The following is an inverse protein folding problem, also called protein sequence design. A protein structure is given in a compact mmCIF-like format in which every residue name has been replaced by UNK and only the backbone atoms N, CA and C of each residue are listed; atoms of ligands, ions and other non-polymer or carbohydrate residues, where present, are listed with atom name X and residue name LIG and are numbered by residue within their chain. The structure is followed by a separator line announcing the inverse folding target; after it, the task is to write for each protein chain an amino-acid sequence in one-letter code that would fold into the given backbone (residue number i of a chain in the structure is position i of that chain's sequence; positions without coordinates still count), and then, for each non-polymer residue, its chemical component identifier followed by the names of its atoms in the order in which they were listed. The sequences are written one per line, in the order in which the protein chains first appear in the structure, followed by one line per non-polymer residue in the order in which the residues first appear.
data_IF_088798947692
#
_entry.id   IF_088798947692
#
_cell.length_a   1.000
_cell.length_b   1.000
_cell.length_c   1.000
_cell.angle_alpha   90.00
_cell.angle_beta   90.00
_cell.angle_gamma   90.00
#
_symmetry.space_group_name_H-M   'P 1'
#
loop_
_entity.id
_entity.type
_entity.pdbx_description
1 polymer ?
#
# COMPACT_ATOMS: atom_id res chain seq x y z
N UNK A 1 -21.31 22.03 17.81
CA UNK A 1 -20.26 21.47 17.57
C UNK A 1 -20.51 19.87 17.87
N UNK A 2 -19.91 18.61 17.50
CA UNK A 2 -19.50 17.74 17.28
C UNK A 2 -18.52 17.14 18.08
N UNK A 3 -18.42 16.13 19.37
CA UNK A 3 -16.81 15.67 19.45
C UNK A 3 -17.09 14.10 19.52
N UNK A 4 -15.90 14.16 19.34
CA UNK A 4 -15.50 12.42 19.04
C UNK A 4 -14.10 12.24 19.93
N UNK A 5 -13.82 11.03 20.24
CA UNK A 5 -12.46 10.85 20.97
C UNK A 5 -11.26 10.83 19.72
N UNK A 6 -11.21 9.73 18.96
CA UNK A 6 -10.50 10.27 17.62
C UNK A 6 -11.33 9.99 16.10
N UNK A 7 -10.51 11.04 15.29
CA UNK A 7 -11.25 10.98 14.35
C UNK A 7 -10.31 10.56 13.19
N UNK A 8 -10.59 9.66 12.40
CA UNK A 8 -10.03 9.77 10.98
C UNK A 8 -9.95 10.03 9.81
N UNK A 9 -9.38 10.72 9.09
CA UNK A 9 -9.76 11.43 7.69
C UNK A 9 -9.17 10.57 6.67
N UNK A 10 -10.12 10.17 5.81
CA UNK A 10 -9.85 8.83 5.08
C UNK A 10 -10.05 7.78 5.68
N UNK A 11 -10.81 6.90 4.75
CA UNK A 11 -11.39 5.38 5.06
C UNK A 11 -11.23 4.42 4.01
N UNK A 12 -9.70 4.72 2.99
CA UNK A 12 -9.01 3.99 2.45
C UNK A 12 -8.47 2.76 3.09
N UNK A 13 -7.42 2.22 2.43
CA UNK A 13 -6.61 1.21 2.98
C UNK A 13 -5.89 1.10 4.50
N UNK A 14 -5.13 2.55 4.71
CA UNK A 14 -4.70 2.51 6.02
C UNK A 14 -5.68 3.26 6.59
N UNK A 15 -6.72 3.96 6.59
CA UNK A 15 -7.40 4.81 8.02
C UNK A 15 -8.36 3.36 8.43
N UNK A 16 -9.03 2.28 7.44
CA UNK A 16 -10.13 1.68 7.79
C UNK A 16 -8.81 0.43 8.44
N UNK A 17 -7.81 0.25 8.45
CA UNK A 17 -6.99 -0.53 9.24
C UNK A 17 -6.58 0.11 10.85
N UNK A 18 -6.25 1.73 10.81
CA UNK A 18 -6.17 2.46 12.27
C UNK A 18 -7.86 2.34 12.44
N UNK A 19 -8.86 2.41 12.26
CA UNK A 19 -10.49 2.39 12.78
C UNK A 19 -10.45 1.10 13.07
N UNK A 20 -9.88 0.19 12.03
CA UNK A 20 -10.12 -1.31 12.85
C UNK A 20 -9.09 -1.40 13.94
N UNK A 21 -7.88 -1.28 14.28
CA UNK A 21 -7.07 -1.25 15.37
C UNK A 21 -7.18 -0.58 16.42
N UNK A 22 -7.94 0.35 16.14
CA UNK A 22 -8.02 1.58 17.35
C UNK A 22 -9.10 0.94 18.09
N UNK A 23 -10.19 0.73 17.76
CA UNK A 23 -11.63 -0.17 17.98
C UNK A 23 -11.51 -1.03 18.94
N UNK A 24 -10.70 -1.87 18.86
CA UNK A 24 -9.83 -2.88 19.16
C UNK A 24 -9.19 -2.87 20.41
N UNK A 25 -8.75 -1.72 20.32
CA UNK A 25 -8.35 -1.31 21.53
C UNK A 25 -8.66 -0.42 22.61
N UNK A 26 -10.08 -0.38 22.45
CA UNK A 26 -11.29 0.44 23.26
C UNK A 26 -11.00 1.90 23.02
N UNK A 27 -11.14 2.48 22.07
CA UNK A 27 -11.06 3.73 21.47
C UNK A 27 -12.44 4.14 20.96
N UNK A 28 -12.63 5.26 20.88
CA UNK A 28 -14.05 5.52 20.44
C UNK A 28 -13.55 6.25 18.92
N UNK A 29 -13.72 5.63 17.85
CA UNK A 29 -13.37 6.27 16.84
C UNK A 29 -14.71 6.57 15.82
N UNK A 30 -14.32 7.80 15.36
CA UNK A 30 -15.40 8.26 14.15
C UNK A 30 -14.31 8.42 12.41
N UNK A 31 -14.96 7.74 11.99
CA UNK A 31 -13.99 7.70 10.31
C UNK A 31 -14.68 8.23 9.35
N UNK A 32 -14.11 9.72 8.41
CA UNK A 32 -14.75 9.67 7.14
C UNK A 32 -13.97 9.87 6.28
N UNK A 33 -14.48 9.30 5.24
CA UNK A 33 -14.12 9.47 4.03
C UNK A 33 -15.28 10.64 2.89
N UNK A 34 -14.04 10.97 2.21
CA UNK A 34 -14.43 11.96 1.12
C UNK A 34 -15.53 11.62 0.02
N UNK A 35 -15.48 10.55 -0.40
CA UNK A 35 -16.37 9.64 -1.47
C UNK A 35 -17.19 8.85 -0.97
N UNK A 36 -17.56 7.57 -1.95
CA UNK A 36 -18.31 7.00 -1.80
C UNK A 36 -17.93 5.37 -1.76
N UNK A 37 -17.86 4.68 -0.83
CA UNK A 37 -17.41 3.00 -1.01
C UNK A 37 -16.81 2.89 -2.42
N UNK A 38 -15.88 2.19 -2.58
CA UNK A 38 -14.80 1.69 -3.52
C UNK A 38 -15.09 2.89 -4.62
N UNK A 39 -14.90 3.92 -4.23
CA UNK A 39 -14.21 4.92 -5.67
C UNK A 39 -12.51 4.61 -6.14
N UNK A 40 -12.24 5.54 -6.85
CA UNK A 40 -10.82 4.87 -7.87
C UNK A 40 -10.11 6.00 -7.68
N UNK A 41 -10.64 7.20 -6.73
CA UNK A 41 -9.87 8.66 -6.77
C UNK A 41 -8.35 8.48 -5.88
N UNK A 42 -8.66 7.59 -4.52
CA UNK A 42 -7.34 7.42 -4.34
C UNK A 42 -6.38 6.23 -4.62
N UNK A 43 -5.44 5.44 -3.79
CA UNK A 43 -5.11 4.56 -3.80
C UNK A 43 -4.86 3.27 -3.69
N UNK A 44 -6.27 2.59 -3.19
CA UNK A 44 -6.81 2.13 -2.74
C UNK A 44 -7.81 0.89 -3.27
N UNK A 45 -8.29 1.50 -4.81
CA UNK A 45 -9.18 0.59 -5.96
C UNK A 45 -8.49 -0.52 -6.23
N UNK A 46 -9.13 -0.95 -6.44
CA UNK A 46 -9.01 -2.89 -7.40
C UNK A 46 -8.54 -3.82 -6.79
N UNK A 47 -8.13 -5.29 -6.60
CA UNK A 47 -8.34 -6.48 -5.77
C UNK A 47 -7.12 -7.01 -5.79
N UNK A 48 -5.82 -6.69 -5.93
CA UNK A 48 -4.62 -6.99 -6.02
C UNK A 48 -3.71 -6.11 -5.76
N UNK A 49 -3.08 -6.38 -4.54
CA UNK A 49 -1.42 -5.83 -4.44
C UNK A 49 -0.78 -6.88 -3.79
N UNK A 50 0.54 -6.33 -3.99
CA UNK A 50 1.59 -7.57 -3.58
C UNK A 50 1.74 -7.56 -2.30
N UNK A 51 1.63 -8.81 -1.77
CA UNK A 51 2.28 -9.14 -0.27
C UNK A 51 3.93 -9.85 -0.65
N UNK A 52 4.68 -9.59 -0.37
CA UNK A 52 6.53 -9.77 -0.21
C UNK A 52 6.90 -9.89 0.63
N UNK A 53 7.53 -11.06 1.52
CA UNK A 53 9.15 -10.12 2.41
C UNK A 53 10.20 -10.18 1.62
N UNK A 54 10.25 -10.25 0.66
CA UNK A 54 11.41 -10.03 -0.44
C UNK A 54 11.90 -8.53 -0.67
N UNK A 55 12.73 -8.03 0.59
CA UNK A 55 13.53 -7.13 0.74
C UNK A 55 14.73 -7.34 0.75
N UNK A 56 15.89 -6.20 0.55
CA UNK A 56 17.35 -5.89 0.46
C UNK A 56 17.52 -5.09 1.74
N UNK A 57 16.46 -5.07 2.24
CA UNK A 57 16.14 -3.99 3.85
C UNK A 57 16.04 -4.97 4.95
N UNK A 58 16.91 -5.76 5.78
CA UNK A 58 16.28 -6.44 6.82
C UNK A 58 15.38 -5.95 7.51
N UNK A 59 15.22 -4.59 7.76
CA UNK A 59 14.29 -3.65 8.74
C UNK A 59 13.03 -4.02 7.71
N UNK A 60 12.34 -3.94 6.62
CA UNK A 60 11.24 -3.93 6.46
C UNK A 60 11.18 -5.77 5.69
N UNK A 61 12.32 -6.34 5.63
CA UNK A 61 12.35 -7.97 6.18
C UNK A 61 11.27 -8.64 7.22
N UNK A 62 11.48 -7.81 8.60
CA UNK A 62 10.80 -7.99 9.89
C UNK A 62 9.62 -7.23 9.83
N UNK A 63 9.69 -6.08 9.30
CA UNK A 63 8.14 -5.47 8.84
C UNK A 63 6.76 -6.63 8.52
N UNK A 64 7.56 -6.76 7.33
CA UNK A 64 6.47 -7.90 6.82
C UNK A 64 5.91 -9.01 7.20
N UNK A 65 7.52 -9.59 8.01
CA UNK A 65 6.79 -10.63 8.93
C UNK A 65 5.81 -10.26 9.92
N UNK A 66 6.03 -9.19 10.63
CA UNK A 66 4.73 -8.50 11.81
C UNK A 66 3.71 -8.33 11.02
N UNK A 67 3.39 -7.50 10.12
CA UNK A 67 2.00 -7.43 8.99
C UNK A 67 1.58 -9.18 8.38
N UNK A 68 2.41 -9.99 8.10
CA UNK A 68 2.06 -11.43 7.80
C UNK A 68 1.62 -11.69 8.53
N UNK A 69 1.88 -11.91 10.09
CA UNK A 69 0.86 -12.39 11.23
C UNK A 69 -0.44 -11.92 11.46
N UNK A 70 -0.51 -10.23 11.20
CA UNK A 70 -1.54 -9.34 11.64
C UNK A 70 -2.79 -9.41 10.25
N UNK A 71 -2.56 -10.16 8.98
CA UNK A 71 -3.40 -10.26 8.20
C UNK A 71 -3.71 -11.66 8.46
N UNK A 72 -3.35 -12.79 8.87
CA UNK A 72 -3.46 -14.29 9.20
C UNK A 72 -4.77 -13.87 10.32
N UNK A 73 -4.46 -12.62 11.42
CA UNK A 73 -5.31 -12.25 12.53
C UNK A 73 -6.52 -11.70 11.74
N UNK A 74 -6.05 -10.88 10.88
CA UNK A 74 -7.42 -9.79 10.50
C UNK A 74 -8.17 -11.39 9.26
N UNK A 75 -7.71 -12.19 8.75
CA UNK A 75 -8.29 -13.21 8.04
C UNK A 75 -9.03 -13.90 9.00
N UNK A 76 -8.63 -14.77 9.99
CA UNK A 76 -9.63 -15.19 11.10
C UNK A 76 -10.48 -14.39 11.92
N UNK A 77 -10.33 -13.03 12.16
CA UNK A 77 -11.67 -12.36 12.98
C UNK A 77 -12.64 -11.92 11.74
N UNK A 78 -12.13 -11.54 10.46
CA UNK A 78 -13.25 -11.57 9.77
C UNK A 78 -13.94 -12.35 8.86
N UNK A 79 -13.08 -13.86 9.56
CA UNK A 79 -13.85 -15.19 8.16
C UNK A 79 -13.71 -15.49 7.03
N UNK A 80 -12.67 -14.56 6.08
CA UNK A 80 -12.68 -14.24 5.39
C UNK A 80 -11.21 -14.08 4.39
N UNK A 81 -10.91 -14.90 3.41
CA UNK A 81 -9.74 -14.96 2.92
C UNK A 81 -9.65 -13.64 2.08
N UNK A 82 -8.44 -12.93 2.93
CA UNK A 82 -7.84 -11.23 2.97
C UNK A 82 -6.55 -11.26 1.38
N UNK A 83 -5.56 -12.23 2.02
CA UNK A 83 -4.47 -12.88 1.20
C UNK A 83 -4.06 -14.21 0.90
N UNK A 84 -4.27 -14.39 -0.51
CA UNK A 84 -3.82 -15.21 -1.16
C UNK A 84 -2.44 -15.85 -1.26
N UNK A 85 -2.03 -16.52 -1.02
CA UNK A 85 -0.64 -16.83 -0.80
C UNK A 85 -0.51 -17.81 -2.16
N UNK A 86 0.31 -17.00 -3.23
CA UNK A 86 0.53 -17.61 -4.85
C UNK A 86 1.85 -17.79 -4.81
N UNK A 87 2.61 -17.31 -3.76
CA UNK A 87 4.20 -17.07 -4.25
C UNK A 87 4.76 -15.95 -4.94
N UNK A 88 5.61 -15.39 -4.46
CA UNK A 88 6.37 -14.47 -5.22
C UNK A 88 7.86 -14.98 -6.07
N UNK A 89 8.27 -14.50 -6.91
CA UNK A 89 9.30 -14.43 -7.63
C UNK A 89 9.72 -12.97 -7.76
N UNK A 90 11.59 -12.85 -7.17
CA UNK A 90 12.25 -11.57 -7.35
C UNK A 90 13.19 -12.03 -8.57
N UNK A 91 13.31 -10.94 -9.05
CA UNK A 91 14.71 -11.65 -10.39
C UNK A 91 15.29 -10.32 -10.80
N UNK A 92 16.36 -10.48 -11.79
CA UNK A 92 17.17 -9.41 -12.71
C UNK A 92 18.53 -8.88 -11.77
N UNK A 93 18.98 -7.97 -12.56
CA UNK A 93 20.16 -7.71 -11.58
C UNK A 93 20.00 -6.73 -10.64
N UNK A 94 19.03 -5.68 -10.82
CA UNK A 94 18.97 -4.39 -9.56
C UNK A 94 18.31 -5.60 -7.97
N UNK A 95 17.95 -6.72 -8.32
CA UNK A 95 16.94 -7.11 -7.47
C UNK A 95 18.08 -7.81 -6.15
N UNK A 96 19.33 -8.32 -6.86
CA UNK A 96 20.46 -8.61 -6.08
C UNK A 96 20.00 -10.23 -5.91
N UNK A 97 19.73 -11.08 -6.81
CA UNK A 97 18.89 -12.53 -5.97
C UNK A 97 19.22 -13.50 -4.86
N UNK A 98 21.17 -13.32 -5.07
CA UNK A 98 21.52 -14.52 -4.14
C UNK A 98 21.60 -13.74 -2.50
N UNK A 99 22.13 -12.62 -2.76
CA UNK A 99 21.84 -11.43 -1.68
C UNK A 99 20.81 -11.68 -0.66
N UNK A 100 19.58 -11.13 -1.30
CA UNK A 100 18.23 -11.25 -1.14
C UNK A 100 17.31 -12.57 -0.77
N UNK A 101 17.82 -13.67 -0.95
CA UNK A 101 17.42 -15.00 -0.51
C UNK A 101 18.80 -15.15 0.57
N UNK A 102 20.08 -15.11 0.54
CA UNK A 102 20.55 -14.82 2.40
C UNK A 102 20.30 -14.17 3.15
N UNK A 103 19.73 -13.18 2.71
CA UNK A 103 18.74 -12.16 3.75
C UNK A 103 17.02 -12.51 3.89
N UNK A 104 16.95 -13.16 3.60
CA UNK A 104 15.15 -13.83 3.40
C UNK A 104 15.65 -14.99 4.79
N UNK A 105 16.65 -16.11 3.96
CA UNK A 105 17.02 -16.82 4.81
C UNK A 105 16.94 -16.94 6.62
N UNK A 106 17.87 -15.87 6.32
CA UNK A 106 18.37 -15.19 8.14
C UNK A 106 17.05 -14.55 8.74
N UNK A 107 16.22 -13.99 8.70
CA UNK A 107 15.30 -13.79 9.19
C UNK A 107 13.75 -14.81 8.90
N UNK A 108 13.94 -16.06 8.41
CA UNK A 108 13.27 -17.40 8.62
C UNK A 108 12.38 -17.71 7.86
N UNK A 109 12.61 -16.84 6.37
CA UNK A 109 11.40 -17.17 5.40
C UNK A 109 12.71 -18.28 5.07
N UNK A 110 11.84 -19.26 4.75
CA UNK A 110 12.59 -20.36 3.30
C UNK A 110 12.06 -20.13 1.84
N UNK A 111 12.92 -18.96 2.02
CA UNK A 111 13.06 -19.05 0.17
C UNK A 111 14.11 -19.86 -0.32
N UNK A 112 13.40 -20.02 -1.72
CA UNK A 112 14.23 -20.86 -2.87
C UNK A 112 14.89 -19.74 -3.38
N UNK A 113 16.06 -19.98 -3.82
CA UNK A 113 17.46 -19.58 -4.83
C UNK A 113 17.27 -20.43 -5.93
N UNK A 114 16.32 -20.27 -7.16
CA UNK A 114 16.19 -21.19 -8.52
C UNK A 114 17.31 -20.52 -9.50
N UNK A 115 18.17 -21.68 -10.13
CA UNK A 115 18.63 -21.12 -11.73
C UNK A 115 17.48 -21.32 -13.10
N UNK A 116 17.82 -20.32 -13.84
CA UNK A 116 16.81 -19.57 -14.71
C UNK A 116 15.51 -20.94 -15.46
N UNK A 117 16.62 -21.99 -15.72
CA UNK A 117 15.95 -23.47 -16.28
C UNK A 117 14.74 -24.29 -15.46
N UNK A 118 15.07 -24.18 -13.85
CA UNK A 118 14.49 -24.53 -12.93
C UNK A 118 13.35 -23.86 -12.58
N UNK A 119 12.81 -22.07 -12.86
CA UNK A 119 12.11 -21.37 -13.03
C UNK A 119 11.86 -21.22 -14.40
N UNK A 120 12.35 -21.66 -15.03
CA UNK A 120 11.01 -21.43 -16.90
C UNK A 120 10.55 -22.41 -16.55
N UNK A 121 10.74 -24.11 -16.20
CA UNK A 121 9.83 -25.22 -15.93
C UNK A 121 8.87 -25.06 -14.93
N UNK A 122 8.85 -24.19 -13.87
CA UNK A 122 7.77 -23.65 -12.96
C UNK A 122 6.96 -23.10 -13.34
N UNK A 123 7.10 -21.93 -14.19
CA UNK A 123 6.44 -20.96 -14.87
C UNK A 123 6.97 -20.66 -16.35
N UNK A 124 6.27 -21.38 -17.06
CA UNK A 124 7.30 -21.44 -19.01
C UNK A 124 6.21 -20.08 -18.69
N UNK A 125 5.29 -19.26 -18.76
CA UNK A 125 4.77 -17.90 -19.15
C UNK A 125 5.16 -16.98 -19.07
N UNK A 126 6.70 -17.05 -17.88
CA UNK A 126 7.93 -16.49 -17.46
C UNK A 126 9.46 -16.45 -18.01
N UNK A 127 9.91 -15.38 -18.55
CA UNK A 127 11.21 -15.46 -19.21
C UNK A 127 12.39 -15.09 -17.77
N UNK A 128 13.12 -16.15 -17.66
CA UNK A 128 14.20 -16.05 -16.66
C UNK A 128 15.39 -15.94 -17.46
N UNK A 129 16.51 -14.96 -16.93
CA UNK A 129 17.66 -15.40 -17.24
C UNK A 129 18.77 -14.98 -16.76
N UNK A 130 18.69 -15.00 -15.30
CA UNK A 130 19.47 -15.04 -13.96
C UNK A 130 19.33 -15.90 -13.07
N UNK A 131 19.67 -16.20 -12.03
CA UNK A 131 19.22 -16.09 -10.85
C UNK A 131 17.62 -15.58 -10.62
N UNK A 132 16.73 -16.39 -9.40
CA UNK A 132 15.35 -16.16 -9.11
C UNK A 132 15.39 -16.51 -7.58
N UNK A 133 14.95 -15.87 -6.95
CA UNK A 133 14.51 -15.67 -5.52
C UNK A 133 13.30 -16.09 -5.30
N UNK A 134 12.99 -16.87 -4.65
CA UNK A 134 11.18 -17.55 -4.40
C UNK A 134 10.94 -17.18 -3.41
N UNK A 135 9.62 -16.34 -2.93
CA UNK A 135 9.34 -16.07 -1.65
C UNK A 135 7.97 -17.25 -1.26
N UNK A 136 7.73 -18.04 -0.59
CA UNK A 136 6.99 -18.96 -0.78
C UNK A 136 5.37 -17.82 -0.13
N UNK A 137 6.25 -17.32 0.88
CA UNK A 137 5.02 -16.64 1.67
C UNK A 137 4.49 -15.34 0.88
N UNK A 138 4.96 -15.02 -0.01
CA UNK A 138 4.57 -14.02 -1.26
C UNK A 138 3.01 -14.18 -1.49
N UNK A 139 2.26 -13.36 -2.08
CA UNK A 139 1.30 -13.66 -2.28
C UNK A 139 0.35 -12.01 -2.94
N UNK A 140 -1.10 -12.17 -2.66
CA UNK A 140 -1.77 -11.11 -3.52
C UNK A 140 -2.71 -10.67 -2.10
N UNK A 141 -2.66 -9.45 -1.64
CA UNK A 141 -3.82 -8.66 -1.31
C UNK A 141 -5.06 -8.29 -2.08
N UNK A 142 -6.31 -8.43 -1.43
CA UNK A 142 -7.60 -7.62 -2.01
C UNK A 142 -7.56 -6.54 -1.62
N UNK A 143 -7.27 -5.13 -1.57
CA UNK A 143 -7.26 -4.17 -0.64
C UNK A 143 -8.98 -3.75 -0.15
N UNK A 144 -9.73 -4.37 -1.51
CA UNK A 144 -11.17 -3.75 -1.47
C UNK A 144 -12.22 -4.69 -0.62
N UNK A 145 -11.58 -6.04 -0.23
CA UNK A 145 -11.91 -6.95 0.64
C UNK A 145 -11.29 -6.59 2.10
N UNK A 146 -10.27 -5.86 1.97
CA UNK A 146 -9.13 -5.86 2.96
C UNK A 146 -10.42 -4.64 4.06
N UNK A 147 -10.48 -3.38 3.05
CA UNK A 147 -11.25 -2.15 3.87
C UNK A 147 -12.23 -2.65 4.10
N UNK A 148 -13.14 -3.51 3.12
CA UNK A 148 -14.48 -4.07 3.74
C UNK A 148 -15.04 -4.31 5.04
N UNK A 149 -13.87 -5.94 5.37
CA UNK A 149 -14.02 -6.39 6.16
C UNK A 149 -13.05 -5.98 7.38
N UNK A 150 -12.11 -4.72 7.71
CA UNK A 150 -11.92 -4.16 8.58
C UNK A 150 -12.88 -2.87 9.11
N UNK A 151 -13.73 -2.57 7.77
CA UNK A 151 -14.69 -1.56 8.30
C UNK A 151 -15.73 -2.07 9.14
N UNK A 152 -16.15 -3.04 8.86
CA UNK A 152 -17.14 -4.26 9.24
C UNK A 152 -16.88 -4.12 10.67
N UNK A 153 -15.69 -4.93 10.71
CA UNK A 153 -15.24 -5.05 11.88
C UNK A 153 -14.94 -4.42 13.01
N UNK A 154 -14.66 -2.64 12.59
CA UNK A 154 -14.39 -1.60 13.34
C UNK A 154 -15.85 -1.04 13.82
N UNK A 155 -17.22 -1.09 13.02
CA UNK A 155 -18.27 -0.83 12.92
C UNK A 155 -18.68 -1.85 14.35
N UNK A 156 -19.13 -2.75 13.74
CA UNK A 156 -19.12 -4.07 14.89
C UNK A 156 -18.45 -3.81 16.66
N UNK A 157 -17.58 -2.90 16.59
CA UNK A 157 -16.65 -3.00 17.89
C UNK A 157 -17.03 -1.14 18.42
N UNK A 158 -18.21 -0.82 17.65
CA UNK A 158 -18.84 0.72 18.16
C UNK A 158 -18.03 1.91 17.00
N UNK A 159 -17.39 1.53 16.19
CA UNK A 159 -17.07 2.79 15.62
C UNK A 159 -17.91 3.23 14.24
N UNK A 160 -18.14 4.80 14.15
CA UNK A 160 -18.81 5.71 13.27
C UNK A 160 -18.12 5.97 12.28
N UNK A 161 -19.19 5.59 10.71
CA UNK A 161 -18.68 6.01 9.48
C UNK A 161 -19.62 6.87 8.75
N UNK A 162 -18.65 7.86 8.10
CA UNK A 162 -19.34 8.50 7.03
C UNK A 162 -18.39 8.94 6.09
N UNK A 163 -19.48 8.26 4.85
CA UNK A 163 -19.06 8.67 3.71
C UNK A 163 -19.40 9.72 2.67
N UNK A 164 -19.06 10.24 1.90
CA UNK A 164 -18.95 11.52 1.03
C UNK A 164 -19.17 13.09 1.99
N UNK A 165 -18.46 12.42 3.24
CA UNK A 165 -18.36 13.90 3.84
C UNK A 165 -16.80 13.75 4.13
N UNK A 166 -16.28 14.80 3.51
CA UNK A 166 -14.36 15.13 3.66
C UNK A 166 -14.43 16.23 4.55
N UNK A 167 -13.19 16.01 5.21
CA UNK A 167 -12.55 16.29 6.27
C UNK A 167 -12.18 17.89 5.75
N UNK A 168 -12.14 18.93 6.65
CA UNK A 168 -11.40 20.26 5.58
C UNK A 168 -11.56 21.20 7.19
N UNK A 169 -10.89 22.40 6.62
CA UNK A 169 -10.33 23.55 7.52
C UNK A 169 -10.28 22.95 9.21
N UNK A 170 -8.93 22.44 9.05
CA UNK A 170 -8.48 22.13 10.00
C UNK A 170 -7.43 23.21 11.39
N UNK A 171 -8.23 23.21 12.24
CA UNK A 171 -7.81 24.21 13.53
C UNK A 171 -7.33 23.23 14.63
N UNK A 172 -6.00 23.59 15.49
CA UNK A 172 -5.71 23.26 16.28
C UNK A 172 -7.03 23.84 17.51
N UNK A 173 -7.01 23.17 18.54
CA UNK A 173 -8.54 24.14 19.38
C UNK A 173 -8.02 23.11 20.95
N UNK A 174 -7.59 23.67 21.65
CA UNK A 174 -6.76 23.51 23.01
C UNK A 174 -5.63 22.57 22.76
N UNK A 175 -6.72 20.88 23.34
CA UNK A 175 -5.54 20.19 23.07
C UNK A 175 -6.45 18.98 22.43
N UNK A 176 -7.21 19.58 21.28
CA UNK A 176 -7.71 18.66 20.28
C UNK A 176 -7.44 19.51 19.23
N UNK A 177 -8.14 19.00 17.70
CA UNK A 177 -8.09 19.80 16.47
C UNK A 177 -9.97 19.97 16.20
N UNK A 178 -10.43 21.31 16.02
CA UNK A 178 -11.25 21.05 15.76
C UNK A 178 -11.13 21.47 13.96
N UNK A 179 -12.44 20.72 13.32
CA UNK A 179 -12.65 20.54 11.74
C UNK A 179 -13.88 20.29 11.41
N UNK A 180 -14.31 20.47 9.80
CA UNK A 180 -15.46 20.41 9.23
C UNK A 180 -15.69 19.41 8.70
N UNK A 181 -16.72 18.69 8.83
CA UNK A 181 -17.22 17.60 8.06
C UNK A 181 -18.76 17.25 7.90
N UNK A 182 -19.37 16.86 6.73
CA UNK A 182 -20.92 16.95 6.75
C UNK A 182 -22.12 18.26 6.96
N UNK A 183 -20.95 19.43 6.74
CA UNK A 183 -22.06 20.78 6.70
C UNK A 183 -21.74 20.99 8.36
N UNK A 184 -21.39 19.96 8.96
CA UNK A 184 -21.09 20.31 10.60
C UNK A 184 -19.43 20.39 10.99
N UNK A 185 -19.46 21.25 12.34
CA UNK A 185 -17.93 21.40 13.05
C UNK A 185 -18.10 20.79 14.11
N UNK A 186 -16.75 19.74 14.01
CA UNK A 186 -16.27 18.95 14.83
C UNK A 186 -15.22 19.46 16.16
N UNK A 187 -15.01 18.35 16.67
CA UNK A 187 -13.99 18.44 17.57
C UNK A 187 -13.41 17.08 18.24
N UNK A 188 -12.44 16.51 17.72
CA UNK A 188 -11.26 15.83 17.99
C UNK A 188 -10.34 15.54 18.96
N UNK A 189 -10.26 15.04 19.93
CA UNK A 189 -9.03 14.52 20.78
C UNK A 189 -7.87 14.52 20.25
N UNK A 190 -8.02 13.56 19.23
CA UNK A 190 -6.96 13.44 18.41
C UNK A 190 -7.54 12.64 17.16
N UNK A 191 -6.74 13.84 15.58
CA UNK A 191 -7.04 13.36 14.75
C UNK A 191 -6.04 12.96 13.74
N UNK A 192 -6.40 11.40 13.47
CA UNK A 192 -5.21 10.79 12.64
C UNK A 192 -5.58 10.95 10.90
N UNK A 193 -4.46 11.37 10.36
CA UNK A 193 -5.17 11.84 8.51
C UNK A 193 -4.18 10.86 7.88
N UNK A 194 -5.05 9.76 7.40
CA UNK A 194 -5.06 8.91 6.15
C UNK A 194 -5.41 9.13 4.95
N UNK A 195 -5.35 10.16 4.56
CA UNK A 195 -6.29 11.13 3.41
C UNK A 195 -4.84 10.87 2.28
N UNK A 196 -4.07 9.44 2.01
CA UNK A 196 -3.71 9.18 1.02
C UNK A 196 -2.82 10.67 0.13
N UNK A 197 -2.89 10.92 -1.12
CA UNK A 197 -2.31 12.01 -1.92
C UNK A 197 -3.25 13.62 -1.15
N UNK A 198 -4.29 13.26 -0.41
CA UNK A 198 -4.43 14.39 -0.21
C UNK A 198 -3.54 14.67 1.42
N UNK A 199 -2.96 14.03 1.70
CA UNK A 199 -2.32 13.99 3.63
C UNK A 199 -1.42 15.34 3.40
N UNK A 200 -0.78 15.61 2.20
CA UNK A 200 0.00 17.45 2.09
C UNK A 200 -0.98 18.45 2.40
N UNK A 201 -1.38 18.52 1.09
CA UNK A 201 -2.45 19.84 1.09
C UNK A 201 -3.74 19.70 2.36
N UNK A 202 -3.84 18.87 3.05
CA UNK A 202 -5.00 18.66 4.10
C UNK A 202 -4.02 19.65 5.55
N UNK A 203 -2.67 19.11 5.84
CA UNK A 203 -1.90 19.31 7.08
C UNK A 203 -0.75 20.49 6.52
N UNK A 204 -0.93 21.28 4.82
CA UNK A 204 -0.04 22.06 4.39
C UNK A 204 -0.08 23.65 6.29
N UNK A 205 1.00 23.72 6.76
CA UNK A 205 0.89 24.91 7.13
C UNK A 205 0.49 24.58 8.98
N UNK A 206 0.26 23.18 9.23
CA UNK A 206 0.02 22.73 10.52
C UNK A 206 0.91 21.51 10.91
N UNK A 207 1.79 20.86 9.96
CA UNK A 207 2.60 19.86 10.43
C UNK A 207 3.69 20.02 9.05
N UNK A 208 4.89 19.99 10.11
CA UNK A 208 5.94 20.18 9.20
C UNK A 208 6.35 19.15 8.35
N UNK A 209 5.45 18.47 7.57
CA UNK A 209 5.64 17.15 6.61
C UNK A 209 6.81 17.30 6.02
N UNK A 210 7.61 15.92 5.36
CA UNK A 210 8.80 15.86 4.50
C UNK A 210 8.28 15.80 2.87
N UNK A 211 8.64 16.32 2.36
CA UNK A 211 8.09 16.50 0.61
C UNK A 211 7.43 15.20 0.53
N UNK A 212 6.25 15.34 0.17
CA UNK A 212 5.49 14.35 -0.41
C UNK A 212 5.13 14.51 -1.69
N UNK A 213 5.82 13.80 -3.05
CA UNK A 213 5.36 13.70 -3.93
C UNK A 213 4.11 12.53 -4.20
N UNK A 214 3.62 12.79 -5.15
CA UNK A 214 2.44 12.10 -5.95
C UNK A 214 2.43 12.10 -7.16
N UNK A 215 2.09 11.01 -7.56
CA UNK A 215 3.18 10.40 -9.05
C UNK A 215 1.52 9.08 -9.38
N UNK A 216 0.93 9.48 -10.67
CA UNK A 216 0.28 8.70 -11.23
C UNK A 216 0.87 7.61 -11.73
N UNK A 217 0.58 6.73 -11.84
CA UNK A 217 1.22 4.84 -12.05
C UNK A 217 0.02 4.64 -13.14
N UNK A 218 0.96 3.54 -13.93
CA UNK A 218 0.00 3.16 -14.87
C UNK A 218 -0.09 1.31 -15.20
N UNK A 219 -0.99 0.86 -14.90
CA UNK A 219 -1.64 -0.08 -14.41
C UNK A 219 -2.35 -1.05 -15.67
N UNK A 220 -1.91 -2.02 -16.53
CA UNK A 220 -2.37 -3.09 -17.47
C UNK A 220 -2.68 -4.42 -16.81
N UNK A 221 -3.54 -4.94 -17.45
CA UNK A 221 -4.33 -6.43 -17.24
C UNK A 221 -4.44 -7.05 -18.62
N UNK A 222 -3.46 -7.94 -17.93
CA UNK A 222 -3.58 -9.20 -19.56
C UNK A 222 -4.29 -10.07 -19.45
N UNK A 223 -4.31 -11.40 -20.59
CA UNK A 223 -5.09 -12.39 -20.44
C UNK A 223 -4.00 -13.38 -20.28
N UNK A 224 -3.70 -14.63 -19.49
CA UNK A 224 -3.07 -15.76 -19.55
C UNK A 224 -3.31 -16.36 -20.82
N UNK A 225 -2.50 -16.55 -21.74
CA UNK A 225 -3.06 -17.45 -23.02
C UNK A 225 -3.30 -19.27 -22.79
N UNK A 226 -2.48 -19.60 -21.41
CA UNK A 226 -2.69 -20.74 -20.77
C UNK A 226 -3.11 -20.47 -19.45
N UNK A 227 -4.17 -21.43 -18.97
CA UNK A 227 -4.34 -21.49 -17.72
C UNK A 227 -3.27 -21.82 -16.63
N UNK A 228 -2.81 -21.17 -15.76
CA UNK A 228 -1.75 -21.55 -14.57
C UNK A 228 -1.93 -20.84 -13.59
N UNK A 229 -0.39 -21.39 -12.73
CA UNK A 229 -0.52 -20.31 -11.35
C UNK A 229 1.30 -19.35 -11.88
N UNK A 230 0.16 -17.86 -11.39
CA UNK A 230 0.88 -17.16 -11.51
C UNK A 230 1.17 -16.37 -10.09
N UNK A 231 2.81 -16.44 -9.95
CA UNK A 231 3.40 -15.69 -8.84
C UNK A 231 2.82 -14.28 -8.50
N UNK A 232 3.36 -13.55 -7.62
CA UNK A 232 3.87 -12.30 -7.84
C UNK A 232 5.05 -12.38 -8.23
N UNK A 233 5.44 -11.18 -9.05
CA UNK A 233 6.59 -11.08 -10.03
C UNK A 233 7.13 -9.41 -9.55
N UNK A 234 8.49 -9.16 -9.41
CA UNK A 234 9.06 -8.32 -9.18
C UNK A 234 10.51 -8.77 -9.88
N UNK A 235 10.42 -7.85 -11.01
CA UNK A 235 12.05 -7.39 -11.82
C UNK A 235 12.49 -6.28 -12.14
N UNK A 236 13.79 -6.55 -11.68
CA UNK A 236 14.44 -5.20 -12.48
C UNK A 236 15.41 -5.37 -13.67
N UNK A 237 15.39 -5.22 -14.76
CA UNK A 237 15.81 -5.52 -15.97
C UNK A 237 17.09 -5.05 -16.31
N UNK A 238 18.18 -4.25 -15.29
CA UNK A 238 19.15 -3.99 -15.04
C UNK A 238 19.39 -2.92 -13.97
N UNK A 239 20.60 -2.76 -13.54
CA UNK A 239 21.13 -2.20 -12.23
C UNK A 239 20.30 -0.34 -12.10
N UNK A 240 20.04 -0.12 -12.79
CA UNK A 240 19.57 0.88 -12.91
C UNK A 240 18.26 1.12 -14.19
N UNK A 241 17.55 0.38 -14.59
CA UNK A 241 16.18 -0.52 -15.20
C UNK A 241 15.07 -0.01 -14.51
N UNK A 242 14.15 -0.63 -15.81
CA UNK A 242 12.74 -0.96 -15.41
C UNK A 242 12.66 -1.37 -14.19
N UNK A 243 11.75 -1.07 -13.01
CA UNK A 243 11.76 -1.54 -12.27
C UNK A 243 9.70 -2.22 -12.85
N UNK A 244 10.28 -3.40 -12.85
CA UNK A 244 8.10 -3.92 -13.35
C UNK A 244 7.97 -4.67 -12.20
N UNK A 245 6.58 -4.34 -11.97
CA UNK A 245 5.92 -5.65 -10.99
C UNK A 245 4.83 -6.40 -11.69
N UNK A 246 4.47 -8.02 -11.62
CA UNK A 246 3.51 -8.10 -12.21
C UNK A 246 2.59 -9.37 -10.93
N UNK A 247 1.05 -9.64 -10.86
CA UNK A 247 0.77 -10.21 -10.24
C UNK A 247 -1.02 -11.08 -10.62
N UNK A 248 -1.58 -11.99 -10.51
CA UNK A 248 -2.63 -12.27 -10.55
C UNK A 248 -3.67 -11.53 -9.88
N UNK A 249 -5.15 -11.57 -10.67
CA UNK A 249 -5.93 -9.96 -10.50
C UNK A 249 -7.23 -11.10 -11.09
N UNK A 250 -7.76 -11.90 -10.53
CA UNK A 250 -9.08 -12.74 -10.86
C UNK A 250 -8.63 -13.57 -11.97
N UNK A 251 -9.26 -13.73 -13.43
CA UNK A 251 -8.70 -13.95 -14.52
C UNK A 251 -7.60 -13.29 -15.19
N UNK A 252 -6.85 -12.55 -14.70
CA UNK A 252 -6.13 -11.27 -15.40
C UNK A 252 -4.95 -11.59 -14.76
N UNK A 253 -3.54 -11.01 -15.89
CA UNK A 253 -2.06 -10.52 -14.80
C UNK A 253 -2.08 -9.17 -14.68
N UNK A 254 -2.05 -8.50 -13.99
CA UNK A 254 -1.66 -7.22 -13.40
C UNK A 254 -0.73 -6.81 -13.58
N UNK A 255 0.04 -6.00 -14.41
CA UNK A 255 1.18 -5.16 -14.73
C UNK A 255 0.98 -3.74 -14.78
N UNK A 256 2.06 -3.64 -13.98
CA UNK A 256 2.90 -2.48 -14.05
C UNK A 256 4.15 -1.83 -13.56
N UNK A 257 4.95 -0.43 -13.98
CA UNK A 257 5.92 -0.06 -13.73
C UNK A 257 6.08 0.52 -12.02
N UNK A 258 6.93 0.19 -11.43
CA UNK A 258 7.44 0.62 -10.30
C UNK A 258 7.97 2.13 -10.42
N UNK A 259 8.40 2.53 -11.39
CA UNK A 259 9.00 4.08 -11.82
C UNK A 259 8.95 4.76 -12.41
N UNK A 260 9.45 5.91 -12.82
CA UNK A 260 8.86 6.66 -14.16
C UNK A 260 7.50 7.37 -14.65
N UNK A 261 6.73 7.43 -12.89
CA UNK A 261 5.42 7.92 -13.33
C UNK A 261 5.58 9.55 -13.44
N UNK A 262 4.08 9.86 -14.52
CA UNK A 262 3.87 11.81 -14.30
C UNK A 262 3.86 12.14 -12.68
N UNK A 263 3.95 13.03 -12.02
CA UNK A 263 4.07 14.08 -10.76
C UNK A 263 2.82 14.65 -10.89
N UNK A 264 1.63 14.58 -10.55
CA UNK A 264 0.54 15.16 -10.38
C UNK A 264 -0.19 15.52 -9.07
N UNK A 265 -0.90 15.94 -8.81
CA UNK A 265 -1.61 16.15 -7.29
C UNK A 265 -3.16 15.18 -7.39
N UNK A 266 -3.62 14.69 -6.55
CA UNK A 266 -4.69 14.18 -6.66
C UNK A 266 -6.27 14.80 -7.09
N UNK A 267 -6.17 15.42 -6.82
CA UNK A 267 -7.33 16.97 -7.22
C UNK A 267 -7.22 17.22 -8.79
N UNK A 268 -5.82 16.85 -9.66
CA UNK A 268 -6.00 17.37 -11.18
C UNK A 268 -5.36 15.97 -12.05
N UNK A 269 -5.63 15.14 -11.10
CA UNK A 269 -5.46 13.78 -11.92
C UNK A 269 -6.15 13.25 -13.33
N UNK A 270 -6.02 13.16 -14.09
CA UNK A 270 -6.74 13.25 -15.62
C UNK A 270 -7.54 11.44 -15.86
N UNK A 271 -7.03 10.70 -15.19
CA UNK A 271 -6.92 9.13 -15.22
C UNK A 271 -6.89 9.13 -16.76
N UNK A 272 -5.60 9.57 -17.32
CA UNK A 272 -5.73 9.09 -18.88
C UNK A 272 -4.47 8.37 -18.73
N UNK A 273 -4.17 7.16 -19.07
CA UNK A 273 -2.97 6.58 -19.42
C UNK A 273 -2.05 6.74 -20.21
N UNK A 274 -0.73 7.61 -19.60
CA UNK A 274 -0.01 7.74 -20.76
C UNK A 274 0.82 6.61 -22.08
N UNK A 275 0.16 7.10 -23.48
CA UNK A 275 0.94 6.48 -24.19
C UNK A 275 2.69 5.87 -24.42
N UNK A 276 3.50 6.16 -23.76
CA UNK A 276 4.96 5.85 -23.68
C UNK A 276 5.15 5.02 -22.17
N UNK A 277 4.02 4.88 -21.43
CA UNK A 277 4.70 3.95 -20.29
C UNK A 277 3.36 2.63 -20.38
N UNK A 278 2.83 2.46 -21.62
CA UNK A 278 2.05 1.66 -22.53
C UNK A 278 2.62 1.37 -22.99
N UNK A 279 3.46 2.04 -24.05
CA UNK A 279 4.83 1.29 -24.82
C UNK A 279 5.90 0.54 -24.06
N UNK A 280 6.45 1.09 -23.07
CA UNK A 280 7.09 0.21 -22.45
C UNK A 280 6.68 -0.91 -21.66
N UNK A 281 5.34 -0.71 -21.35
CA UNK A 281 4.62 -1.95 -20.82
C UNK A 281 4.20 -2.96 -21.55
N UNK A 282 3.77 -2.48 -22.84
CA UNK A 282 3.44 -3.64 -23.99
C UNK A 282 4.93 -4.67 -24.32
N UNK A 283 5.90 -3.91 -24.78
CA UNK A 283 7.45 -4.05 -24.76
C UNK A 283 7.72 -4.96 -23.89
N UNK A 284 7.66 -4.96 -22.42
CA UNK A 284 8.03 -5.61 -21.01
C UNK A 284 7.36 -6.85 -21.22
N UNK A 285 6.09 -6.75 -21.55
CA UNK A 285 4.96 -8.34 -21.28
C UNK A 285 5.66 -8.91 -22.79
N UNK A 286 5.81 -8.58 -24.01
CA UNK A 286 6.10 -9.20 -25.01
C UNK A 286 7.52 -9.85 -24.81
N UNK A 287 8.16 -8.98 -24.17
CA UNK A 287 9.76 -9.81 -23.86
C UNK A 287 9.72 -10.96 -23.11
N UNK A 288 9.29 -10.74 -21.86
CA UNK A 288 9.19 -11.40 -20.47
C UNK A 288 8.43 -12.11 -19.91
N UNK A 289 7.13 -11.52 -20.11
CA UNK A 289 6.18 -12.84 -20.10
C UNK A 289 5.11 -12.93 -21.05
N UNK A 290 6.08 -14.15 -21.77
CA UNK A 290 5.71 -14.77 -23.36
C UNK A 290 3.72 -15.63 -22.93
N UNK A 291 3.84 -15.55 -21.96
CA UNK A 291 2.45 -16.62 -21.18
C UNK A 291 1.25 -15.38 -21.61
N UNK A 292 1.22 -14.48 -21.74
CA UNK A 292 0.15 -13.51 -21.67
C UNK A 292 -0.13 -13.23 -22.84
N UNK A 293 -1.35 -12.43 -23.72
CA UNK A 293 -1.53 -12.32 -24.79
C UNK A 293 -0.78 -10.92 -25.04
N UNK A 294 -0.66 -10.81 -26.39
CA UNK A 294 0.25 -9.56 -26.40
C UNK A 294 -0.36 -8.17 -26.37
N UNK A 295 -1.83 -8.33 -25.81
CA UNK A 295 -2.62 -7.04 -26.27
C UNK A 295 -3.20 -6.91 -24.59
N UNK A 296 -3.17 -5.75 -23.78
CA UNK A 296 -4.30 -5.39 -22.53
C UNK A 296 -5.32 -5.48 -22.89
N UNK A 297 -6.09 -6.27 -22.01
CA UNK A 297 -7.76 -6.65 -21.93
C UNK A 297 -8.59 -5.07 -21.30
N UNK A 298 -7.78 -4.50 -20.22
CA UNK A 298 -8.20 -3.18 -19.87
C UNK A 298 -6.76 -2.46 -19.32
N UNK A 299 -7.16 -1.45 -18.90
CA UNK A 299 -6.20 -0.29 -18.34
C UNK A 299 -6.14 0.66 -17.65
N UNK A 300 -6.02 1.12 -16.87
CA UNK A 300 -6.35 1.81 -15.70
C UNK A 300 -5.11 2.39 -14.65
N UNK A 301 -5.52 3.83 -14.04
CA UNK A 301 -4.41 4.81 -13.57
C UNK A 301 -4.53 4.47 -11.90
N UNK A 302 -3.68 4.46 -10.90
CA UNK A 302 -3.52 4.52 -9.76
C UNK A 302 -2.63 5.63 -9.47
N UNK A 303 -2.47 5.84 -7.96
CA UNK A 303 -1.76 6.91 -6.85
C UNK A 303 -0.60 6.17 -6.66
N UNK A 304 0.57 6.71 -6.19
CA UNK A 304 1.30 6.89 -5.32
C UNK A 304 1.66 7.99 -4.75
N UNK A 305 1.83 8.07 -3.77
CA UNK A 305 2.27 9.24 -2.41
C UNK A 305 3.54 8.99 -1.99
N UNK A 306 5.00 9.58 -2.45
CA UNK A 306 6.15 9.24 -2.10
C UNK A 306 6.76 10.57 -0.78
N UNK A 307 7.78 9.76 0.15
CA UNK A 307 8.03 10.51 1.23
C UNK A 307 9.22 9.76 0.68
N UNK A 308 10.35 10.87 1.48
CA UNK A 308 12.14 10.55 1.33
C UNK A 308 12.13 9.13 1.46
N UNK A 309 13.29 8.40 0.92
CA UNK A 309 13.60 7.19 1.14
C UNK A 309 12.73 6.09 1.05
N UNK A 310 11.84 6.35 0.25
CA UNK A 310 10.76 5.50 -0.03
C UNK A 310 10.17 4.86 1.71
N UNK A 311 10.32 5.80 2.54
CA UNK A 311 9.85 5.36 3.66
C UNK A 311 8.53 5.47 3.76
N UNK A 312 7.84 5.40 5.22
CA UNK A 312 6.94 5.94 5.71
C UNK A 312 6.55 7.20 6.44
N UNK A 313 5.38 8.22 6.51
CA UNK A 313 5.33 8.98 7.72
C UNK A 313 4.35 8.30 9.13
N UNK A 314 5.01 8.28 9.33
CA UNK A 314 4.18 7.65 10.68
C UNK A 314 4.81 8.25 12.22
N UNK A 315 3.69 9.46 12.50
CA UNK A 315 3.94 10.43 13.51
C UNK A 315 3.08 11.36 14.43
N UNK A 316 3.42 11.19 15.61
CA UNK A 316 2.33 12.41 16.08
C UNK A 316 2.65 14.15 16.12
N UNK A 317 2.31 15.12 16.39
CA UNK A 317 2.85 15.88 16.35
C UNK A 317 1.57 16.58 17.40
N UNK A 318 1.36 16.70 18.25
CA UNK A 318 0.08 17.42 19.24
C UNK A 318 -1.33 16.29 19.01
N UNK A 319 -2.24 17.01 18.62
CA UNK A 319 -3.33 16.07 18.70
C UNK A 319 -3.52 15.40 16.89
N UNK A 320 -2.75 16.09 16.31
CA UNK A 320 -2.62 15.32 14.70
C UNK A 320 -2.19 13.93 14.94
N UNK A 321 -2.02 13.32 14.12
CA UNK A 321 -1.39 11.66 14.06
C UNK A 321 -1.10 11.70 12.34
N UNK A 322 -0.20 12.05 11.86
CA UNK A 322 -0.07 11.38 10.24
C UNK A 322 -0.16 10.26 9.95
N UNK A 323 -0.51 9.64 9.36
CA UNK A 323 -0.76 8.40 8.93
C UNK A 323 -0.39 8.11 7.06
N UNK A 324 1.15 8.50 6.86
CA UNK A 324 0.99 7.80 5.12
C UNK A 324 2.35 7.07 4.66
N UNK A 325 1.33 5.94 4.76
CA UNK A 325 2.51 4.58 4.39
C UNK A 325 2.19 4.29 3.33
N UNK A 326 2.26 5.15 2.39
CA UNK A 326 2.06 4.60 0.74
C UNK A 326 3.54 4.45 -0.10
N UNK A 327 4.07 4.81 -0.07
CA UNK A 327 5.54 5.27 -1.06
C UNK A 327 5.96 3.68 -2.32
N UNK A 328 4.39 3.69 -2.27
CA UNK A 328 4.51 2.80 -3.59
C UNK A 328 4.30 1.53 -3.09
N UNK A 329 4.56 0.76 -1.95
CA UNK A 329 4.39 -0.34 -1.30
C UNK A 329 4.12 -0.29 -0.14
N UNK A 330 3.04 0.11 0.41
CA UNK A 330 2.42 0.50 1.93
C UNK A 330 1.19 -0.71 2.38
N UNK A 331 0.65 -1.09 0.97
CA UNK A 331 -0.89 -2.01 1.28
C UNK A 331 -0.54 -3.32 1.93
N UNK A 332 0.84 -3.66 1.75
CA UNK A 332 1.18 -5.32 2.52
C UNK A 332 1.34 -5.35 4.24
N UNK A 333 1.38 -3.95 4.51
CA UNK A 333 1.23 -3.48 6.01
C UNK A 333 0.52 -3.08 6.52
N UNK A 334 -0.71 -2.78 5.75
CA UNK A 334 -2.04 -2.20 6.18
C UNK A 334 -2.46 -2.78 7.77
N UNK A 335 -2.64 -4.15 8.20
CA UNK A 335 -2.80 -4.24 9.51
C UNK A 335 -2.12 -3.55 10.44
N UNK A 336 -0.46 -4.01 9.95
CA UNK A 336 0.16 -3.19 11.10
C UNK A 336 0.40 -1.71 11.15
N UNK A 337 0.26 -1.18 10.20
CA UNK A 337 -0.45 0.67 10.31
C UNK A 337 -1.08 0.71 10.72
N UNK A 338 -2.36 -0.18 11.12
CA UNK A 338 -3.44 -0.02 12.40
C UNK A 338 -2.56 0.10 13.29
N UNK A 339 -2.03 -0.72 13.69
CA UNK A 339 -1.41 -1.43 15.20
C UNK A 339 -0.55 0.01 15.51
N UNK A 340 0.67 0.49 15.03
CA UNK A 340 1.50 1.43 14.58
C UNK A 340 1.07 3.07 15.26
N UNK A 341 -0.19 3.16 14.23
CA UNK A 341 -0.67 4.62 14.55
C UNK A 341 -1.73 4.21 15.97
N UNK A 342 -2.24 2.65 16.50
CA UNK A 342 -2.69 2.92 17.48
C UNK A 342 -1.72 2.87 18.78
N UNK A 343 -0.65 2.77 18.42
CA UNK A 343 0.70 2.73 19.25
C UNK A 343 0.73 4.57 19.50
N UNK A 344 0.82 5.05 18.65
CA UNK A 344 1.08 6.56 18.41
C UNK A 344 -0.37 7.49 19.67
N UNK A 345 -1.26 6.92 19.28
CA UNK A 345 -2.76 7.46 19.82
C UNK A 345 -2.91 7.27 21.12
N UNK A 346 -1.65 6.24 22.05
CA UNK A 346 -1.19 5.79 23.31
C UNK A 346 -0.29 6.14 23.52
N UNK A 347 0.59 7.37 23.18
CA UNK A 347 1.44 8.06 23.48
C UNK A 347 3.17 7.03 23.14
N UNK A 348 3.14 5.94 22.60
CA UNK A 348 3.97 5.04 22.13
C UNK A 348 4.97 6.08 21.10
N UNK A 349 6.61 5.92 21.20
CA UNK A 349 6.76 7.19 20.60
C UNK A 349 6.91 6.46 18.97
N UNK A 350 6.81 7.25 18.02
CA UNK A 350 6.51 6.45 16.38
C UNK A 350 8.06 5.54 15.75
N UNK A 351 7.58 4.70 15.44
CA UNK A 351 9.23 4.28 14.99
C UNK A 351 10.42 4.74 13.72
N UNK A 352 11.55 4.89 14.44
CA UNK A 352 12.39 6.39 14.61
C UNK A 352 12.55 6.36 12.66
N UNK A 353 12.32 5.31 11.74
CA UNK A 353 12.74 5.40 10.36
C UNK A 353 11.44 6.33 10.20
N UNK A 354 10.15 6.28 10.36
CA UNK A 354 9.06 7.10 10.06
C UNK A 354 8.42 8.25 10.58
N UNK A 355 9.52 8.32 11.56
CA UNK A 355 9.51 9.67 12.07
C UNK A 355 9.16 10.97 11.57
N UNK A 356 8.62 12.19 11.86
CA UNK A 356 8.51 13.43 11.05
C UNK A 356 10.01 13.90 11.72
N UNK A 357 10.89 14.58 10.18
CA UNK A 357 11.94 14.49 10.98
C UNK A 357 11.80 16.10 10.09
N UNK A 358 12.72 17.26 11.22
CA UNK A 358 12.43 18.54 11.00
C UNK A 358 13.12 18.66 9.16
N UNK A 359 12.56 19.68 8.39
CA UNK A 359 13.53 19.89 7.17
C UNK A 359 15.12 19.88 6.96
N UNK A 360 15.70 19.28 6.70
CA UNK A 360 17.39 19.32 6.64
C UNK A 360 17.88 18.48 7.58
N UNK A 361 17.61 17.80 8.64
CA UNK A 361 17.92 16.62 9.43
C UNK A 361 17.90 14.81 8.41
N UNK A 362 19.20 14.77 7.85
CA UNK A 362 19.34 13.72 7.20
C UNK A 362 20.23 12.41 8.12
#
# INVERSE_FOLDING_TARGET
MRHVDVAVAGLGLSGAAVAWAATRRGHTVTAFEAYAPGHRRGSSHGHARIYRRAYLDPFYIELTGRAGRLWERLETEADERLLDRVGGVDHGPGREPERMAALLREHGVAAELLDPADASARWPGIRFTGPVVRDPEGGVVDPEAAIAAMTRLAVAEGAETAYETPVRDLEPDGDGVRFRAGGDTWHARTLVVAAGAWTGPLLDGLVPLPPLTVTQQQVFFFAPREPGPWPTIVHSTSEAGLDMYALPEGPWVKLGEHLGSTVTTADTRDFTVDPEARERALAYAREWLPGLDPAPRSETTCLYTWAPGEDFVLDRQGPIVVCSPCSGHGAKFAPLIGELVTDLLEGAPPVDRFALRPPGAQ
#
